data_IF_248074668821
#
_entry.id   IF_248074668821
#
_cell.length_a   1.000
_cell.length_b   1.000
_cell.length_c   1.000
_cell.angle_alpha   90.00
_cell.angle_beta   90.00
_cell.angle_gamma   90.00
#
_symmetry.space_group_name_H-M   'P 1'
#
loop_
_entity.id
_entity.type
_entity.pdbx_description
1 polymer ?
#
# COMPACT_ATOMS: atom_id res chain seq x y z
N UNK A 1 7.61 2.39 5.69
CA UNK A 1 6.98 1.50 4.41
C UNK A 1 7.25 1.93 3.20
N UNK A 2 6.94 3.27 3.10
CA UNK A 2 7.00 3.69 1.57
C UNK A 2 8.03 3.74 0.44
N UNK A 3 9.40 3.73 1.54
CA UNK A 3 10.82 3.66 0.65
C UNK A 3 10.97 2.37 0.55
N UNK A 4 10.25 1.37 1.52
CA UNK A 4 10.80 -0.17 1.09
C UNK A 4 9.66 -0.40 -0.39
N UNK A 5 8.14 0.01 -0.26
CA UNK A 5 7.54 -0.53 -1.54
C UNK A 5 8.30 0.17 -2.90
N UNK A 6 8.14 1.36 -2.92
CA UNK A 6 9.60 2.30 -3.99
C UNK A 6 10.68 1.34 -4.55
N UNK A 7 11.46 0.58 -3.59
CA UNK A 7 12.79 0.13 -3.66
C UNK A 7 12.25 -1.49 -4.28
N UNK A 8 11.37 -2.16 -3.61
CA UNK A 8 11.09 -3.39 -3.93
C UNK A 8 10.26 -3.68 -5.53
N UNK A 9 9.17 -2.25 -5.93
CA UNK A 9 8.25 -2.06 -7.02
C UNK A 9 8.74 -0.84 -7.37
N UNK A 10 9.81 -0.43 -8.59
CA UNK A 10 9.93 0.83 -9.30
C UNK A 10 8.47 0.87 -10.13
N UNK A 11 7.89 0.19 -10.31
CA UNK A 11 6.56 0.59 -11.47
C UNK A 11 5.21 0.41 -10.12
N UNK A 12 4.80 0.46 -9.01
CA UNK A 12 4.11 0.96 -8.39
C UNK A 12 4.17 2.73 -7.88
N UNK A 13 3.40 3.44 -8.10
CA UNK A 13 3.32 5.09 -7.80
C UNK A 13 3.14 4.57 -5.92
N UNK A 14 3.41 4.92 -5.20
CA UNK A 14 3.38 4.94 -3.48
C UNK A 14 3.04 6.24 -3.47
N UNK A 15 1.82 6.93 -3.35
CA UNK A 15 1.48 8.74 -3.18
C UNK A 15 0.53 8.06 -1.48
N UNK A 16 1.77 9.20 -0.73
CA UNK A 16 1.11 8.90 0.80
C UNK A 16 0.47 10.29 0.84
N UNK A 17 -1.06 10.38 1.28
CA UNK A 17 -1.89 11.19 1.40
C UNK A 17 -1.88 11.06 3.18
N UNK A 18 -1.35 12.77 3.37
CA UNK A 18 -1.46 13.14 4.33
C UNK A 18 -2.98 13.28 4.90
N UNK A 19 -3.79 12.52 5.52
CA UNK A 19 -5.12 12.34 5.88
C UNK A 19 -4.75 12.44 7.66
N UNK A 20 -5.65 13.36 8.06
CA UNK A 20 -5.59 13.46 9.47
C UNK A 20 -6.28 12.48 10.20
N UNK A 21 -6.59 11.24 9.73
CA UNK A 21 -6.77 10.30 10.34
C UNK A 21 -5.92 8.98 10.19
N UNK A 22 -4.63 8.97 10.03
CA UNK A 22 -4.34 7.78 9.64
C UNK A 22 -3.89 6.43 8.95
N UNK A 23 -4.73 7.04 7.73
CA UNK A 23 -5.07 5.76 7.32
C UNK A 23 -4.02 5.79 5.88
N UNK A 24 -3.92 4.14 5.87
CA UNK A 24 -3.22 4.14 4.60
C UNK A 24 -4.03 2.88 3.94
N UNK A 25 -3.78 3.17 2.04
CA UNK A 25 -5.03 2.75 0.95
C UNK A 25 -4.12 2.47 0.45
N UNK A 26 -3.80 1.10 -0.93
CA UNK A 26 -3.31 0.49 -1.45
C UNK A 26 -3.82 -0.29 -2.26
N UNK A 27 -3.80 0.69 -3.29
CA UNK A 27 -4.45 0.42 -4.93
C UNK A 27 -3.72 0.25 -5.90
N UNK A 28 -3.92 -1.04 -6.69
CA UNK A 28 -3.67 -1.53 -7.99
C UNK A 28 -4.15 -1.62 -8.95
N UNK A 29 -4.15 -1.24 -10.17
CA UNK A 29 -4.80 -1.04 -11.43
C UNK A 29 -6.17 -0.37 -11.21
N UNK A 30 -6.46 0.85 -10.44
CA UNK A 30 -7.48 0.87 -9.97
C UNK A 30 -8.29 0.40 -8.70
N UNK A 31 -7.92 -0.78 -8.61
CA UNK A 31 -8.28 -1.54 -7.56
C UNK A 31 -8.20 -1.63 -6.16
N UNK A 32 -8.91 -1.34 -5.27
CA UNK A 32 -7.99 -1.16 -3.54
C UNK A 32 -7.80 -2.61 -2.87
N UNK A 33 -6.85 -2.73 -3.35
CA UNK A 33 -6.43 -3.99 -2.65
C UNK A 33 -6.33 -4.13 -1.45
N UNK A 34 -5.83 -3.18 -0.29
CA UNK A 34 -5.63 -3.41 0.56
C UNK A 34 -5.90 -1.90 1.25
N UNK A 35 -6.82 -1.37 2.60
CA UNK A 35 -6.87 0.06 3.48
C UNK A 35 -6.73 -0.86 4.79
N UNK A 36 -5.97 -0.32 5.56
CA UNK A 36 -5.74 0.50 6.95
C UNK A 36 -6.47 0.70 7.09
N UNK A 37 -7.97 1.50 7.23
CA UNK A 37 -8.72 1.95 7.78
C UNK A 37 -10.02 0.57 7.77
N UNK A 38 -9.76 -0.61 6.64
CA UNK A 38 -10.75 -1.21 7.07
C UNK A 38 -10.30 -2.56 8.20
N UNK A 39 -8.88 -2.52 8.42
CA UNK A 39 -8.20 -3.80 8.73
C UNK A 39 -7.55 -2.93 10.28
N UNK A 40 -7.56 -1.47 10.53
CA UNK A 40 -6.73 -1.34 11.64
C UNK A 40 -5.43 -1.58 12.03
N UNK A 41 -4.46 -1.96 10.75
CA UNK A 41 -3.71 -2.36 10.71
C UNK A 41 -2.85 -2.01 10.01
N UNK A 42 -1.28 -2.07 9.96
CA UNK A 42 -0.21 -1.64 8.57
C UNK A 42 -0.33 -3.25 7.59
N UNK A 43 -0.28 -2.84 6.66
CA UNK A 43 -0.20 -4.38 5.74
C UNK A 43 1.31 -4.67 6.26
N UNK A 44 1.71 -5.82 6.39
CA UNK A 44 3.05 -6.54 6.20
C UNK A 44 3.73 -6.88 5.11
N UNK A 45 4.81 -6.50 4.59
CA UNK A 45 5.54 -6.49 3.47
C UNK A 45 4.93 -7.91 2.55
N UNK A 46 4.84 -8.87 2.73
CA UNK A 46 4.82 -10.15 2.37
C UNK A 46 3.02 -10.12 2.16
N UNK A 47 2.01 -9.28 2.80
CA UNK A 47 0.71 -9.57 2.22
C UNK A 47 0.50 -8.35 1.08
N UNK A 48 1.56 -7.83 0.69
CA UNK A 48 1.22 -6.48 -0.38
C UNK A 48 2.14 -6.62 -1.53
N UNK A 49 3.45 -7.34 -1.22
CA UNK A 49 4.58 -7.97 -2.59
C UNK A 49 3.69 -8.64 -3.46
N UNK A 50 3.12 -10.16 -3.43
CA UNK A 50 2.43 -11.02 -4.00
C UNK A 50 1.59 -9.93 -4.58
N UNK A 51 0.56 -9.31 -4.39
CA UNK A 51 -0.65 -8.54 -4.67
C UNK A 51 -0.10 -7.83 -5.63
N UNK A 52 1.25 -7.20 -5.55
CA UNK A 52 1.74 -5.86 -6.02
C UNK A 52 2.57 -6.60 -7.14
N UNK A 53 2.72 -7.50 -7.28
CA UNK A 53 3.98 -8.52 -8.31
C UNK A 53 3.02 -9.14 -9.28
N UNK A 54 1.74 -9.68 -9.10
CA UNK A 54 0.95 -10.74 -9.96
C UNK A 54 0.36 -9.76 -11.63
#
# INVERSE_FOLDING_TARGET
MKAAIEKAYPDIQVELIESSGGVFEVTKDGQLIFSKKKTGRFPEEDEILPVLGA
#
